data_IF_560758257588
#
_entry.id   IF_560758257588
#
_cell.length_a   1.000
_cell.length_b   1.000
_cell.length_c   1.000
_cell.angle_alpha   90.00
_cell.angle_beta   90.00
_cell.angle_gamma   90.00
#
_symmetry.space_group_name_H-M   'P 1'
#
loop_
_entity.id
_entity.type
_entity.pdbx_description
1 polymer ?
#
# COMPACT_ATOMS: atom_id res chain seq x y z
N UNK A 1 -16.23 -24.65 40.48
CA UNK A 1 -15.54 -26.35 40.33
C UNK A 1 -15.23 -26.42 39.05
N UNK A 2 -14.17 -26.75 38.57
CA UNK A 2 -13.86 -27.10 37.38
C UNK A 2 -14.15 -28.35 36.61
N UNK A 3 -14.99 -28.51 35.88
CA UNK A 3 -15.26 -29.72 34.91
C UNK A 3 -14.26 -30.68 34.85
N UNK A 4 -14.79 -32.10 34.78
CA UNK A 4 -13.76 -33.01 34.39
C UNK A 4 -13.04 -33.01 33.06
N UNK A 5 -13.83 -32.61 32.06
CA UNK A 5 -13.33 -31.78 31.01
C UNK A 5 -11.90 -31.36 30.85
N UNK A 6 -12.72 -30.14 31.55
CA UNK A 6 -11.34 -29.18 32.00
C UNK A 6 -10.42 -29.32 32.43
N UNK A 7 -10.55 -30.44 33.85
CA UNK A 7 -8.88 -31.29 34.21
C UNK A 7 -8.16 -32.11 33.51
N UNK A 8 -9.37 -32.70 32.59
CA UNK A 8 -8.83 -33.70 31.60
C UNK A 8 -7.59 -32.64 30.20
N UNK A 9 -8.16 -31.56 30.11
CA UNK A 9 -7.77 -31.11 28.92
C UNK A 9 -6.20 -30.36 29.75
N UNK A 10 -6.52 -29.63 30.70
CA UNK A 10 -5.24 -29.01 31.21
C UNK A 10 -4.63 -29.75 31.60
N UNK A 11 -4.54 -31.09 32.54
CA UNK A 11 -3.30 -32.19 32.13
C UNK A 11 -3.18 -32.77 30.71
N UNK A 12 -3.43 -32.50 29.86
CA UNK A 12 -2.86 -32.93 28.46
C UNK A 12 -2.17 -31.68 28.02
N UNK A 13 -2.43 -30.56 28.34
CA UNK A 13 -1.81 -29.35 27.69
C UNK A 13 -0.84 -28.75 28.89
N UNK A 14 -0.71 -29.92 29.91
CA UNK A 14 0.58 -29.44 31.07
C UNK A 14 1.72 -30.41 30.69
N UNK A 15 1.13 -31.75 30.04
CA UNK A 15 2.26 -32.42 29.50
C UNK A 15 3.06 -32.17 28.26
N UNK A 16 2.22 -31.17 27.07
CA UNK A 16 2.96 -30.34 26.20
C UNK A 16 3.50 -29.37 26.37
N UNK A 17 3.36 -28.51 27.49
CA UNK A 17 3.67 -27.16 27.74
C UNK A 17 4.53 -27.27 29.12
N UNK A 18 5.92 -28.19 29.14
CA UNK A 18 6.74 -28.14 29.67
C UNK A 18 7.98 -27.06 29.11
N UNK A 19 7.74 -26.07 29.78
CA UNK A 19 8.44 -24.44 29.30
C UNK A 19 10.09 -24.86 29.46
N UNK A 20 10.66 -24.28 28.58
CA UNK A 20 12.56 -25.03 28.30
C UNK A 20 13.45 -25.02 29.56
N UNK A 21 13.40 -25.98 29.32
CA UNK A 21 14.03 -26.72 30.15
C UNK A 21 15.51 -26.74 30.23
N UNK A 22 15.99 -26.06 29.09
CA UNK A 22 17.85 -25.84 28.92
C UNK A 22 17.78 -24.54 29.32
N UNK A 23 19.63 -24.23 29.30
CA UNK A 23 19.63 -22.76 30.14
C UNK A 23 19.33 -21.61 28.25
N UNK A 24 19.77 -22.54 27.50
CA UNK A 24 19.62 -22.15 26.06
C UNK A 24 18.36 -21.53 26.18
N UNK A 25 17.02 -22.58 26.06
CA UNK A 25 16.07 -22.40 26.04
C UNK A 25 15.16 -21.44 27.28
N UNK A 26 15.62 -21.31 28.19
CA UNK A 26 15.51 -20.11 29.27
C UNK A 26 15.89 -18.77 28.82
N UNK A 27 17.11 -18.41 28.18
CA UNK A 27 17.51 -17.58 28.11
C UNK A 27 16.69 -17.11 26.69
N UNK A 28 16.10 -17.40 25.74
CA UNK A 28 15.58 -17.66 24.75
C UNK A 28 14.32 -17.24 25.07
N UNK A 29 13.77 -17.78 25.90
CA UNK A 29 12.27 -17.50 27.08
C UNK A 29 12.12 -15.82 27.50
N UNK A 30 13.14 -15.55 27.91
CA UNK A 30 14.39 -14.40 28.69
C UNK A 30 13.53 -13.15 27.24
N UNK A 31 14.11 -13.41 26.21
CA UNK A 31 14.00 -12.28 24.87
C UNK A 31 12.67 -12.09 24.51
N UNK A 32 11.59 -12.76 24.56
CA UNK A 32 10.59 -12.89 24.74
C UNK A 32 9.81 -11.64 25.74
N UNK A 33 10.49 -11.27 26.75
CA UNK A 33 10.24 -9.66 27.43
C UNK A 33 10.65 -8.79 26.80
N UNK A 34 11.31 -8.84 25.54
CA UNK A 34 12.04 -8.16 24.68
C UNK A 34 11.52 -8.03 23.66
N UNK A 35 10.54 -9.28 22.98
CA UNK A 35 9.82 -8.76 22.04
C UNK A 35 8.56 -8.16 21.84
N UNK A 36 8.00 -7.40 22.90
CA UNK A 36 6.85 -6.46 23.11
C UNK A 36 7.03 -5.52 23.94
N UNK A 37 8.62 -5.90 25.01
CA UNK A 37 8.82 -4.72 26.42
C UNK A 37 8.08 -4.43 27.38
N UNK A 38 6.37 -4.96 27.15
CA UNK A 38 6.04 -5.00 27.91
C UNK A 38 5.81 -5.77 29.56
N UNK A 39 6.66 -7.13 29.42
CA UNK A 39 6.95 -7.80 30.74
C UNK A 39 8.39 -7.82 30.76
N UNK A 40 8.92 -6.92 30.33
CA UNK A 40 10.53 -6.89 30.44
C UNK A 40 10.94 -6.75 31.75
N UNK A 41 12.18 -7.43 32.11
CA UNK A 41 13.00 -6.97 33.84
C UNK A 41 13.52 -6.03 33.28
N UNK A 42 14.01 -5.36 32.81
CA UNK A 42 14.39 -3.93 32.69
C UNK A 42 13.54 -2.55 32.59
N UNK A 43 13.99 -2.10 33.66
CA UNK A 43 13.05 -0.71 33.77
C UNK A 43 12.91 0.17 32.67
N UNK A 44 14.28 0.17 31.56
CA UNK A 44 14.01 0.73 30.28
C UNK A 44 14.29 -0.52 29.31
N UNK A 45 13.40 0.05 28.11
CA UNK A 45 13.34 -0.80 27.37
C UNK A 45 14.32 -0.18 25.95
N UNK A 46 15.65 -0.52 25.67
CA UNK A 46 16.37 -0.15 24.64
C UNK A 46 15.39 0.22 23.33
N UNK A 47 15.55 1.20 22.76
CA UNK A 47 15.33 1.43 21.59
C UNK A 47 13.77 2.00 21.61
N UNK A 48 12.91 1.89 22.34
CA UNK A 48 11.84 1.97 22.51
C UNK A 48 11.56 3.28 23.73
N UNK A 49 12.89 3.48 24.49
CA UNK A 49 12.89 4.51 25.79
C UNK A 49 14.10 4.71 25.71
N UNK A 50 14.83 6.17 26.31
CA UNK A 50 15.68 6.53 26.35
C UNK A 50 16.31 6.45 28.34
N UNK A 51 16.90 5.49 28.46
CA UNK A 51 17.94 6.41 30.15
C UNK A 51 17.78 7.04 30.84
N UNK A 52 18.08 8.42 30.18
CA UNK A 52 17.78 9.44 30.47
C UNK A 52 16.48 10.33 30.32
N UNK A 53 15.11 9.90 30.30
CA UNK A 53 14.02 10.04 30.56
C UNK A 53 13.63 9.22 31.60
N UNK A 54 14.12 8.10 31.85
CA UNK A 54 14.01 7.53 33.17
C UNK A 54 14.59 7.70 34.25
N UNK A 55 15.56 8.07 33.80
CA UNK A 55 16.39 9.26 35.20
C UNK A 55 15.61 10.53 35.67
N UNK A 56 15.14 11.27 34.78
CA UNK A 56 14.73 12.34 35.23
C UNK A 56 12.96 11.90 35.69
N UNK A 57 12.83 10.63 35.18
CA UNK A 57 10.84 10.38 35.70
C UNK A 57 11.68 10.25 36.68
N UNK A 58 12.18 9.36 37.64
CA UNK A 58 12.41 8.37 38.47
C UNK A 58 13.16 9.57 39.55
N UNK A 59 13.64 10.61 39.29
CA UNK A 59 14.37 11.63 40.28
C UNK A 59 13.10 12.37 40.74
N UNK A 60 12.21 12.55 39.76
CA UNK A 60 10.45 13.95 40.24
C UNK A 60 9.82 12.86 40.53
N UNK A 61 9.97 11.93 40.43
CA UNK A 61 8.66 10.49 41.54
C UNK A 61 9.11 10.31 42.49
N UNK A 62 10.65 10.01 43.16
CA UNK A 62 11.12 9.72 44.05
C UNK A 62 11.19 10.96 45.15
N UNK A 63 11.50 12.27 44.76
CA UNK A 63 11.61 13.51 45.47
C UNK A 63 9.95 13.84 45.53
N UNK A 64 8.87 13.59 44.88
CA UNK A 64 7.76 14.44 45.40
C UNK A 64 7.12 13.45 46.36
N UNK A 65 7.73 12.10 46.21
CA UNK A 65 7.15 11.11 47.79
C UNK A 65 8.13 11.60 48.74
N UNK A 66 8.57 12.26 48.76
CA UNK A 66 9.77 12.80 50.09
C UNK A 66 10.15 11.81 51.01
N UNK A 67 10.85 10.74 50.89
CA UNK A 67 11.46 9.57 51.48
C UNK A 67 11.70 9.72 52.30
N UNK A 68 12.35 9.09 53.97
CA UNK A 68 13.17 9.77 54.49
C UNK A 68 14.08 8.16 54.85
N UNK A 69 15.11 7.94 54.79
CA UNK A 69 15.90 7.10 54.86
C UNK A 69 15.73 5.32 54.28
N UNK A 70 16.73 4.05 54.32
CA UNK A 70 16.89 3.43 53.30
C UNK A 70 15.53 2.46 53.11
N UNK A 71 14.61 2.54 53.46
CA UNK A 71 13.24 1.68 53.88
C UNK A 71 12.07 2.45 52.78
N UNK A 72 11.95 3.67 53.01
CA UNK A 72 11.03 4.38 52.33
C UNK A 72 11.60 4.67 50.97
N UNK A 73 12.63 5.24 50.67
CA UNK A 73 13.40 5.36 49.57
C UNK A 73 13.34 3.83 48.55
N UNK A 74 13.69 3.32 48.88
CA UNK A 74 13.59 1.65 48.54
C UNK A 74 12.00 1.32 47.79
N UNK A 75 11.05 1.59 48.63
CA UNK A 75 9.47 1.82 48.04
C UNK A 75 8.95 2.91 47.35
N UNK A 76 9.51 4.15 47.23
CA UNK A 76 9.80 5.16 46.74
C UNK A 76 10.75 5.20 45.19
N UNK A 77 11.67 4.27 45.13
CA UNK A 77 11.78 4.02 43.68
C UNK A 77 11.19 2.78 43.29
N UNK A 78 11.09 2.13 44.15
CA UNK A 78 10.02 0.53 43.63
C UNK A 78 8.80 1.32 43.29
N UNK A 79 7.79 2.27 43.33
CA UNK A 79 6.19 3.64 43.33
C UNK A 79 7.45 3.54 41.47
N UNK A 80 8.28 4.42 41.61
CA UNK A 80 8.81 5.11 40.01
C UNK A 80 8.94 3.84 39.26
N UNK A 81 9.37 3.10 39.23
CA UNK A 81 9.43 1.73 38.43
C UNK A 81 8.03 1.43 38.32
N UNK A 82 7.20 1.09 38.74
CA UNK A 82 5.66 0.48 38.66
C UNK A 82 5.09 1.53 38.11
N UNK A 83 5.11 2.89 38.30
CA UNK A 83 4.34 4.22 37.49
C UNK A 83 5.30 3.72 35.73
N UNK A 84 6.84 3.72 35.63
CA UNK A 84 7.24 4.27 34.46
C UNK A 84 6.62 2.85 33.13
N UNK A 85 6.63 1.59 34.03
CA UNK A 85 5.98 0.51 33.42
C UNK A 85 4.19 0.89 32.69
N UNK A 86 3.67 1.27 33.87
CA UNK A 86 1.80 1.75 33.39
C UNK A 86 2.11 2.63 32.59
N UNK A 87 3.04 4.04 32.54
CA UNK A 87 2.76 4.59 31.37
C UNK A 87 3.32 4.41 29.86
N UNK A 88 3.97 2.76 30.28
CA UNK A 88 4.45 1.92 28.79
C UNK A 88 2.93 1.35 28.49
N UNK A 89 2.36 0.62 29.50
CA UNK A 89 0.90 -0.07 28.87
C UNK A 89 0.17 0.81 28.39
N UNK A 90 -0.22 2.33 28.82
CA UNK A 90 -0.92 3.13 28.13
C UNK A 90 -0.79 3.55 26.53
N UNK A 91 0.57 3.75 26.40
CA UNK A 91 1.21 3.89 25.12
C UNK A 91 0.86 2.34 24.70
N UNK A 92 1.27 1.47 24.89
CA UNK A 92 1.08 0.36 23.92
C UNK A 92 -0.87 0.23 23.56
N UNK A 93 -1.91 0.73 24.16
CA UNK A 93 -3.05 0.62 24.27
C UNK A 93 -3.27 1.49 23.98
N UNK A 94 -2.81 2.71 23.48
CA UNK A 94 -3.49 3.86 22.56
C UNK A 94 -2.80 3.32 21.01
N UNK A 95 -1.38 2.50 20.78
CA UNK A 95 -0.84 2.06 19.96
C UNK A 95 -1.84 1.30 19.31
N UNK A 96 -2.58 0.15 20.15
CA UNK A 96 -3.54 -0.52 19.79
C UNK A 96 -4.47 -0.45 18.97
N UNK A 97 -5.55 0.89 20.39
CA UNK A 97 -6.37 1.04 19.47
C UNK A 97 -6.17 1.78 18.26
N UNK A 98 -5.33 2.62 17.71
CA UNK A 98 -4.75 3.44 16.62
C UNK A 98 -4.39 2.58 15.53
N UNK A 99 -3.89 1.12 15.41
CA UNK A 99 -3.92 0.63 14.68
C UNK A 99 -4.87 -0.50 14.33
N UNK A 100 -6.03 -0.53 15.21
CA UNK A 100 -7.17 -1.55 15.05
C UNK A 100 -8.36 -0.44 14.30
N UNK A 101 -8.51 0.62 14.43
CA UNK A 101 -8.96 1.64 13.40
C UNK A 101 -8.32 1.76 12.74
N UNK A 102 -7.35 2.14 11.98
CA UNK A 102 -6.67 2.10 10.86
C UNK A 102 -6.90 0.91 9.80
N UNK A 103 -7.02 -0.26 10.93
CA UNK A 103 -7.56 -1.84 10.26
C UNK A 103 -8.92 -1.48 9.58
N UNK A 104 -9.66 -0.90 10.12
CA UNK A 104 -11.20 -0.47 9.54
C UNK A 104 -11.29 0.29 8.47
N UNK A 105 -10.48 0.75 8.30
CA UNK A 105 -10.14 2.16 7.08
C UNK A 105 -9.67 1.07 5.49
N UNK A 106 -8.99 -0.14 6.26
CA UNK A 106 -8.33 -1.00 4.81
C UNK A 106 -9.42 -1.11 4.03
N UNK A 107 -9.32 -0.61 2.64
CA UNK A 107 -10.23 -1.34 1.85
C UNK A 107 -10.30 -2.52 1.42
N UNK A 108 -11.65 -3.29 1.42
CA UNK A 108 -11.98 -4.53 0.75
C UNK A 108 -10.72 -4.91 -0.62
N UNK A 109 -10.37 -5.94 -0.84
CA UNK A 109 -9.66 -6.43 -2.01
C UNK A 109 -11.01 -6.40 -2.95
N UNK A 110 -9.92 -5.40 -4.08
CA UNK A 110 -11.00 -5.73 -5.47
C UNK A 110 -11.22 -6.82 -5.85
N UNK A 111 -12.63 -7.28 -6.14
CA UNK A 111 -12.94 -8.30 -7.13
C UNK A 111 -12.90 -8.37 -8.32
N UNK A 112 -11.83 -8.43 -8.80
CA UNK A 112 -11.51 -9.25 -10.46
C UNK A 112 -12.56 -10.34 -10.96
N UNK A 113 -12.70 -10.22 -11.84
CA UNK A 113 -13.58 -11.45 -12.83
C UNK A 113 -12.94 -12.69 -12.46
N UNK A 114 -11.52 -12.55 -12.29
CA UNK A 114 -10.59 -13.65 -11.93
C UNK A 114 -10.95 -14.47 -10.60
N UNK A 115 -10.95 -13.39 -9.73
CA UNK A 115 -11.52 -13.70 -8.61
C UNK A 115 -12.28 -14.88 -8.36
N UNK A 116 -13.50 -14.85 -9.20
CA UNK A 116 -14.16 -16.47 -9.28
C UNK A 116 -13.45 -17.35 -8.99
N UNK A 117 -12.60 -17.62 -10.23
CA UNK A 117 -11.64 -18.57 -10.47
C UNK A 117 -10.59 -18.77 -9.46
N UNK A 118 -9.87 -17.79 -8.58
CA UNK A 118 -9.19 -17.56 -7.83
C UNK A 118 -9.91 -18.16 -6.18
N UNK A 119 -10.97 -18.17 -5.94
CA UNK A 119 -12.11 -19.20 -5.01
C UNK A 119 -12.13 -20.69 -5.93
N UNK A 120 -11.63 -20.98 -6.65
CA UNK A 120 -11.96 -22.28 -6.57
C UNK A 120 -10.66 -23.14 -6.95
N UNK A 121 -9.37 -22.41 -6.34
CA UNK A 121 -8.17 -22.63 -6.91
C UNK A 121 -7.84 -23.06 -5.70
N UNK A 122 -7.25 -24.44 -5.16
CA UNK A 122 -7.26 -25.13 -3.83
C UNK A 122 -6.22 -24.58 -3.08
N UNK A 123 -4.91 -23.91 -3.48
CA UNK A 123 -3.79 -23.89 -2.51
C UNK A 123 -3.31 -22.08 -2.21
N UNK A 124 -2.93 -21.59 -1.31
CA UNK A 124 -2.46 -20.54 -0.96
C UNK A 124 -1.63 -20.32 -1.98
N UNK A 125 -0.42 -21.07 -2.43
CA UNK A 125 0.50 -20.61 -3.25
C UNK A 125 0.47 -20.26 -4.74
N UNK A 126 -0.87 -20.51 -5.59
CA UNK A 126 -1.02 -19.47 -6.59
C UNK A 126 -1.52 -18.42 -6.47
N UNK A 127 -1.90 -18.32 -5.64
CA UNK A 127 -2.68 -16.61 -5.06
C UNK A 127 -2.20 -15.33 -4.94
N UNK A 128 -2.44 -14.41 -6.12
CA UNK A 128 -1.34 -13.46 -6.83
C UNK A 128 -1.40 -12.53 -5.23
N UNK A 129 -0.43 -12.07 -4.74
CA UNK A 129 -0.31 -10.78 -3.70
C UNK A 129 -0.80 -9.77 -4.10
N UNK A 130 -1.00 -8.81 -3.12
CA UNK A 130 -1.93 -7.39 -3.20
C UNK A 130 -0.72 -6.78 -4.13
N UNK A 131 0.83 -6.71 -3.78
CA UNK A 131 1.65 -6.06 -4.66
C UNK A 131 1.67 -6.49 -6.21
N UNK A 132 1.67 -7.53 -6.27
CA UNK A 132 1.63 -8.44 -7.51
C UNK A 132 0.59 -7.81 -8.77
N UNK A 133 -1.13 -7.48 -7.41
CA UNK A 133 -2.23 -7.51 -8.02
C UNK A 133 -1.98 -6.01 -8.46
N UNK A 134 -1.68 -5.13 -7.70
CA UNK A 134 -1.48 -3.94 -8.06
C UNK A 134 -0.28 -3.67 -9.32
N UNK A 135 0.81 -4.26 -9.86
CA UNK A 135 1.31 -4.31 -10.80
C UNK A 135 0.81 -4.36 -12.04
N UNK A 136 0.22 -5.47 -11.66
CA UNK A 136 -1.04 -5.75 -13.26
C UNK A 136 -1.86 -4.89 -13.54
N UNK A 137 -2.68 -4.28 -12.42
CA UNK A 137 -3.88 -3.32 -12.66
C UNK A 137 -2.76 -2.07 -13.32
N UNK A 138 -1.90 -1.40 -12.40
CA UNK A 138 -1.22 -0.51 -13.10
C UNK A 138 -0.65 -0.64 -14.12
N UNK A 139 -0.14 -2.01 -14.76
CA UNK A 139 0.11 -2.08 -16.38
C UNK A 139 -0.77 -1.78 -17.07
N UNK A 140 -2.27 -2.50 -16.82
CA UNK A 140 -3.22 -2.25 -18.17
C UNK A 140 -3.77 -0.84 -18.13
N UNK A 141 -3.86 0.38 -16.50
CA UNK A 141 -3.88 1.17 -16.88
C UNK A 141 -3.22 2.33 -17.55
N UNK A 142 -1.77 1.89 -17.65
CA UNK A 142 -0.58 2.82 -18.24
C UNK A 142 -0.89 2.44 -19.50
N UNK A 143 -0.86 1.39 -20.04
CA UNK A 143 -1.03 0.88 -21.76
C UNK A 143 -2.21 1.14 -22.60
N UNK A 144 -3.59 1.56 -21.49
CA UNK A 144 -4.52 1.83 -21.59
C UNK A 144 -4.64 3.53 -22.19
N UNK A 145 -4.32 4.17 -21.01
CA UNK A 145 -3.14 5.87 -21.16
C UNK A 145 -2.53 6.33 -22.33
N UNK A 146 -1.55 5.12 -22.58
CA UNK A 146 -0.87 5.31 -23.65
C UNK A 146 -1.77 5.13 -25.21
N UNK A 147 -2.46 4.39 -24.62
CA UNK A 147 -3.22 4.44 -25.77
C UNK A 147 -4.63 5.68 -26.12
N UNK A 148 -4.83 5.99 -25.36
CA UNK A 148 -5.59 7.29 -25.45
C UNK A 148 -4.94 8.55 -25.96
N UNK A 149 -3.53 8.34 -25.49
CA UNK A 149 -2.26 9.43 -25.35
C UNK A 149 -1.93 9.65 -27.08
N UNK A 150 -1.95 7.96 -28.06
CA UNK A 150 -1.61 8.04 -29.16
C UNK A 150 -2.45 8.31 -29.92
N UNK A 151 -4.01 7.98 -29.56
CA UNK A 151 -5.42 8.41 -30.24
C UNK A 151 -6.09 9.24 -30.67
N UNK A 152 -6.19 9.78 -29.50
CA UNK A 152 -7.25 11.09 -29.05
C UNK A 152 -6.50 11.94 -30.24
N UNK A 153 -5.49 12.89 -30.36
CA UNK A 153 -4.24 13.53 -30.88
C UNK A 153 -4.81 13.33 -32.95
N UNK A 154 -5.08 12.06 -33.38
CA UNK A 154 -5.46 11.19 -34.54
C UNK A 154 -7.37 11.33 -34.63
N UNK A 155 -7.51 10.92 -33.94
CA UNK A 155 -9.08 11.12 -33.74
C UNK A 155 -9.42 13.04 -33.86
N UNK A 156 -8.78 13.57 -33.39
CA UNK A 156 -9.37 14.96 -33.49
C UNK A 156 -8.96 15.96 -34.59
N UNK A 157 -7.80 15.44 -34.79
CA UNK A 157 -7.23 15.75 -36.42
C UNK A 157 -8.00 15.09 -37.77
N UNK A 158 -8.56 13.80 -38.08
CA UNK A 158 -9.29 12.87 -38.99
C UNK A 158 -10.46 13.57 -38.39
N UNK A 159 -11.13 13.70 -37.46
CA UNK A 159 -12.45 14.54 -37.61
C UNK A 159 -12.49 15.68 -38.30
N UNK A 160 -11.84 16.86 -38.28
CA UNK A 160 -11.73 18.40 -38.53
C UNK A 160 -10.76 18.32 -40.51
N UNK A 161 -10.04 16.91 -40.67
CA UNK A 161 -9.66 16.72 -41.61
C UNK A 161 -10.75 17.32 -43.37
N UNK A 162 -12.27 17.23 -43.17
CA UNK A 162 -13.04 16.48 -43.98
C UNK A 162 -13.06 18.04 -44.17
N UNK A 163 -13.25 18.73 -43.38
CA UNK A 163 -13.85 20.46 -43.28
C UNK A 163 -12.91 21.11 -44.36
N UNK A 164 -11.26 20.90 -44.50
CA UNK A 164 -10.44 21.68 -44.79
C UNK A 164 -10.05 21.35 -46.42
N UNK A 165 -9.71 22.85 -46.33
CA UNK A 165 -9.44 23.16 -48.46
C UNK A 165 -8.50 22.18 -48.63
N UNK A 166 -7.83 21.57 -49.96
CA UNK A 166 -6.47 21.35 -50.23
C UNK A 166 -5.42 21.52 -49.60
N UNK A 167 -5.09 23.18 -50.14
CA UNK A 167 -4.27 24.34 -49.80
C UNK A 167 -4.22 24.59 -48.03
N UNK A 168 -5.07 24.19 -47.06
CA UNK A 168 -5.25 24.68 -45.83
C UNK A 168 -4.06 23.72 -45.15
N UNK A 169 -3.14 24.45 -44.60
CA UNK A 169 -2.11 23.83 -43.73
C UNK A 169 -2.72 23.25 -42.48
N UNK A 170 -1.91 22.46 -42.21
CA UNK A 170 -2.49 21.18 -41.43
C UNK A 170 -0.68 21.27 -40.46
N UNK A 171 -1.06 21.03 -38.88
CA UNK A 171 -0.31 20.82 -37.90
C UNK A 171 0.28 19.66 -37.77
N UNK A 172 2.03 19.58 -38.00
CA UNK A 172 2.39 18.21 -38.37
C UNK A 172 2.00 17.55 -37.06
N UNK A 173 2.23 17.23 -35.87
CA UNK A 173 2.01 16.82 -34.92
C UNK A 173 0.59 15.99 -35.01
N UNK A 174 0.05 16.50 -35.19
CA UNK A 174 -1.03 16.07 -35.38
C UNK A 174 -1.35 15.34 -36.84
N UNK A 175 -0.84 15.33 -38.07
CA UNK A 175 -0.72 14.72 -39.08
C UNK A 175 -0.15 13.52 -38.95
N UNK A 176 1.41 13.54 -38.19
CA UNK A 176 1.94 12.17 -38.14
C UNK A 176 1.16 11.60 -37.17
N UNK A 177 0.72 12.00 -36.44
CA UNK A 177 -0.46 11.05 -35.42
C UNK A 177 -1.47 10.49 -36.62
N UNK A 178 -1.92 11.14 -36.95
CA UNK A 178 -3.36 10.32 -37.89
C UNK A 178 -2.63 9.54 -38.92
N UNK A 179 -1.23 9.86 -39.78
CA UNK A 179 -0.73 8.75 -40.39
C UNK A 179 -0.42 7.27 -39.30
N UNK A 180 0.15 7.52 -38.37
CA UNK A 180 0.26 6.13 -37.48
C UNK A 180 -1.06 5.44 -37.50
N UNK A 181 -1.79 6.15 -37.21
CA UNK A 181 -2.79 5.98 -37.05
C UNK A 181 -4.00 5.09 -38.13
N UNK A 182 -3.35 5.76 -38.82
CA UNK A 182 -3.75 4.83 -40.86
C UNK A 182 -2.76 3.77 -41.07
N UNK A 183 -1.83 3.45 -40.23
CA UNK A 183 -0.96 2.26 -40.63
C UNK A 183 -1.38 1.65 -39.66
N UNK A 184 -1.18 1.83 -38.40
CA UNK A 184 -2.29 0.69 -37.56
C UNK A 184 -3.43 -0.29 -37.86
N UNK A 185 -4.47 0.81 -38.87
CA UNK A 185 -5.67 0.43 -39.17
C UNK A 185 -5.36 -0.49 -40.14
N UNK A 186 -4.50 -0.37 -40.93
CA UNK A 186 -4.16 -1.25 -42.49
C UNK A 186 -4.00 -2.88 -42.07
N UNK A 187 -2.66 -2.25 -41.17
CA UNK A 187 -2.48 -3.71 -40.90
C UNK A 187 -3.17 -4.32 -40.04
N UNK A 188 -4.04 -4.13 -39.22
CA UNK A 188 -4.94 -4.78 -38.57
C UNK A 188 -6.22 -5.33 -39.91
N UNK A 189 -6.27 -4.44 -40.94
CA UNK A 189 -7.16 -4.93 -42.13
C UNK A 189 -6.00 -6.19 -42.97
N UNK A 190 -5.11 -6.06 -42.77
CA UNK A 190 -4.43 -7.32 -43.65
C UNK A 190 -3.50 -6.62 -44.35
N UNK A 191 -2.82 -5.46 -44.75
CA UNK A 191 -2.28 -4.78 -45.91
C UNK A 191 -0.77 -5.78 -46.39
N UNK A 192 -0.75 -5.58 -47.48
CA UNK A 192 0.57 -6.05 -47.92
C UNK A 192 1.96 -5.26 -47.64
N UNK A 193 3.17 -6.27 -47.60
CA UNK A 193 4.02 -5.51 -47.33
C UNK A 193 4.85 -4.78 -47.76
N UNK A 194 3.93 -3.88 -48.71
CA UNK A 194 4.42 -2.71 -49.55
C UNK A 194 4.15 -1.24 -48.11
N UNK A 195 3.51 -1.70 -47.15
CA UNK A 195 3.63 -0.74 -46.48
C UNK A 195 5.20 -0.57 -45.17
N UNK A 196 5.54 -1.47 -45.12
CA UNK A 196 6.89 -1.72 -44.39
C UNK A 196 7.84 -0.95 -44.71
N UNK A 197 7.60 -0.46 -46.45
CA UNK A 197 8.13 0.47 -47.14
C UNK A 197 8.32 2.27 -46.82
N UNK A 198 7.05 2.60 -46.14
CA UNK A 198 6.51 3.36 -46.26
C UNK A 198 6.44 4.55 -44.88
N UNK A 199 6.69 3.33 -43.44
CA UNK A 199 6.78 4.34 -42.18
C UNK A 199 7.75 5.53 -41.79
N UNK A 200 9.01 5.59 -42.74
CA UNK A 200 9.70 6.66 -42.05
C UNK A 200 8.73 7.88 -42.40
N UNK A 201 9.20 8.94 -41.88
CA UNK A 201 8.42 10.30 -42.22
C UNK A 201 9.02 10.94 -43.51
N UNK A 202 9.68 10.61 -43.93
CA UNK A 202 10.45 11.06 -45.77
C UNK A 202 9.48 9.90 -46.28
N UNK A 203 9.40 9.00 -46.52
CA UNK A 203 8.69 8.40 -47.33
C UNK A 203 7.20 8.90 -47.20
N UNK A 204 6.84 9.02 -46.30
CA UNK A 204 5.29 9.93 -46.07
C UNK A 204 4.98 11.28 -46.84
N UNK A 205 6.40 11.83 -47.04
CA UNK A 205 6.12 13.18 -47.66
C UNK A 205 6.38 12.86 -48.67
N UNK A 206 7.07 12.00 -49.06
CA UNK A 206 7.14 11.64 -50.91
C UNK A 206 6.36 11.71 -51.56
N UNK A 207 5.19 10.51 -50.89
CA UNK A 207 3.86 10.16 -51.18
C UNK A 207 3.42 11.30 -51.69
N UNK A 208 3.46 12.48 -50.13
CA UNK A 208 2.65 13.85 -50.07
C UNK A 208 2.86 14.68 -51.42
N UNK A 209 4.33 14.40 -52.15
CA UNK A 209 4.66 15.28 -52.83
C UNK A 209 5.31 16.38 -52.33
N UNK A 210 6.00 16.53 -51.28
CA UNK A 210 6.36 17.39 -50.09
C UNK A 210 7.94 17.36 -50.62
N UNK A 211 8.84 18.79 -50.81
CA UNK A 211 10.04 18.56 -51.00
C UNK A 211 10.75 17.79 -49.68
N UNK A 212 11.74 17.29 -49.65
CA UNK A 212 12.62 16.80 -49.01
C UNK A 212 13.32 17.51 -48.06
N UNK A 213 12.73 17.27 -46.30
CA UNK A 213 13.66 18.20 -45.28
C UNK A 213 12.22 18.86 -44.54
N UNK A 214 12.50 19.54 -43.47
CA UNK A 214 11.45 19.88 -42.24
C UNK A 214 10.98 21.46 -43.20
N UNK A 215 11.70 21.63 -44.15
CA UNK A 215 10.58 23.13 -44.84
C UNK A 215 9.76 23.29 -45.53
N UNK A 216 8.78 21.92 -45.72
CA UNK A 216 7.78 21.83 -46.24
C UNK A 216 6.88 21.68 -45.43
N UNK A 217 5.40 22.64 -45.27
CA UNK A 217 4.30 22.60 -44.73
C UNK A 217 3.77 21.30 -45.21
N UNK A 218 3.17 20.61 -44.02
CA UNK A 218 1.99 19.65 -44.69
C UNK A 218 0.68 20.61 -44.99
N UNK A 219 0.16 20.14 -45.72
CA UNK A 219 -1.18 20.23 -46.46
C UNK A 219 -2.47 19.60 -46.00
N UNK A 220 -3.85 19.60 -45.87
CA UNK A 220 -4.64 18.84 -45.89
C UNK A 220 -4.94 17.81 -47.33
N UNK A 221 -4.52 18.65 -48.32
CA UNK A 221 -3.99 17.81 -49.69
C UNK A 221 -3.12 16.74 -49.80
N UNK A 222 -2.11 17.02 -49.25
CA UNK A 222 -1.16 16.35 -49.08
C UNK A 222 -0.99 14.97 -48.15
N UNK A 223 -2.42 15.71 -46.91
CA UNK A 223 -2.88 14.03 -45.67
C UNK A 223 -3.38 13.31 -47.09
N UNK A 224 -4.54 14.03 -47.67
CA UNK A 224 -5.28 13.21 -48.38
C UNK A 224 -4.55 12.08 -49.94
N UNK A 225 -3.50 12.66 -49.87
CA UNK A 225 -2.55 11.95 -50.93
C UNK A 225 -2.01 10.51 -50.39
N UNK A 226 -1.66 11.14 -49.17
CA UNK A 226 -0.85 9.43 -48.37
C UNK A 226 -2.21 8.80 -47.43
N UNK A 227 -3.00 8.99 -47.44
CA UNK A 227 -4.84 7.95 -47.13
C UNK A 227 -5.10 7.21 -48.48
N UNK A 228 -4.79 8.01 -49.16
CA UNK A 228 -5.04 7.45 -50.98
C UNK A 228 -4.37 6.48 -50.99
N UNK A 229 -2.63 6.78 -50.67
CA UNK A 229 -1.69 5.29 -50.64
C UNK A 229 -1.80 4.08 -49.93
N UNK A 230 -2.44 4.17 -48.27
CA UNK A 230 -2.90 3.84 -47.49
C UNK A 230 -4.18 2.38 -47.94
N UNK A 231 -5.00 3.33 -48.49
CA UNK A 231 -6.37 2.95 -48.53
C UNK A 231 -6.32 1.98 -49.91
N UNK A 232 -5.09 2.13 -50.75
CA UNK A 232 -4.69 1.28 -52.05
C UNK A 232 -3.86 0.10 -51.69
N UNK A 233 -3.54 0.12 -50.41
CA UNK A 233 -2.74 -1.15 -49.80
C UNK A 233 -3.24 -1.75 -49.25
N UNK A 234 -4.69 -1.59 -48.47
CA UNK A 234 -5.50 -2.54 -48.01
C UNK A 234 -5.63 -3.65 -48.87
N UNK A 235 -6.04 -4.71 -48.21
CA UNK A 235 -6.48 -5.88 -49.43
C UNK A 235 -8.01 -5.73 -50.06
N UNK A 236 -8.75 -4.95 -49.51
CA UNK A 236 -10.34 -4.41 -49.94
C UNK A 236 -10.27 -3.24 -50.95
N UNK A 237 -8.67 -3.00 -51.44
CA UNK A 237 -8.69 -1.55 -52.38
C UNK A 237 -9.59 -0.78 -51.73
N UNK A 238 -9.52 -0.33 -51.09
CA UNK A 238 -10.98 1.14 -50.57
C UNK A 238 -10.80 2.19 -51.47
N UNK A 239 -11.94 3.26 -51.22
CA UNK A 239 -11.86 4.35 -52.02
C UNK A 239 -10.95 5.37 -50.12
N UNK A 240 -10.19 6.25 -50.54
CA UNK A 240 -10.05 6.63 -50.01
C UNK A 240 -10.96 7.61 -48.55
N UNK A 241 -11.79 8.12 -48.87
CA UNK A 241 -13.21 9.07 -48.03
C UNK A 241 -13.95 7.88 -47.20
N UNK A 242 -13.86 6.61 -47.96
CA UNK A 242 -14.48 4.79 -47.11
C UNK A 242 -13.13 4.39 -46.20
N UNK A 243 -11.80 4.78 -46.66
CA UNK A 243 -10.61 4.06 -45.52
C UNK A 243 -11.21 5.19 -44.45
N UNK A 244 -10.84 6.64 -44.98
CA UNK A 244 -11.15 7.74 -43.80
C UNK A 244 -12.12 7.17 -42.60
N UNK A 245 -13.22 6.93 -43.10
CA UNK A 245 -14.23 6.29 -42.02
C UNK A 245 -14.18 5.25 -41.81
N UNK A 246 -13.21 4.10 -41.86
CA UNK A 246 -13.24 3.23 -41.31
C UNK A 246 -11.84 3.43 -40.35
N UNK A 247 -10.87 3.75 -40.67
CA UNK A 247 -10.08 4.44 -39.52
C UNK A 247 -10.89 5.57 -38.28
N UNK A 248 -11.24 5.96 -38.67
CA UNK A 248 -12.42 6.85 -37.73
C UNK A 248 -13.00 5.76 -36.76
N UNK A 249 -13.98 5.25 -37.34
CA UNK A 249 -14.40 3.97 -36.68
C UNK A 249 -13.54 3.22 -35.37
N UNK A 250 -12.26 2.69 -36.44
CA UNK A 250 -11.38 2.25 -35.30
C UNK A 250 -10.53 3.07 -33.90
N UNK A 251 -10.32 4.60 -34.33
CA UNK A 251 -9.76 5.36 -33.42
C UNK A 251 -11.04 5.32 -32.31
N UNK A 252 -12.52 5.73 -32.96
CA UNK A 252 -13.29 5.62 -31.92
C UNK A 252 -13.27 4.48 -31.06
N UNK A 253 -13.58 3.48 -31.55
CA UNK A 253 -13.01 2.04 -30.95
C UNK A 253 -11.85 2.07 -29.59
N UNK A 254 -11.07 1.81 -30.44
CA UNK A 254 -9.32 1.64 -29.65
C UNK A 254 -9.75 2.82 -28.04
N UNK A 255 -10.11 3.57 -28.71
CA UNK A 255 -9.83 5.12 -27.65
C UNK A 255 -11.04 4.75 -26.55
N UNK A 256 -12.38 4.36 -26.85
CA UNK A 256 -13.55 3.65 -25.87
C UNK A 256 -13.02 2.54 -24.94
N UNK A 257 -12.61 1.82 -25.70
CA UNK A 257 -12.04 0.52 -25.36
C UNK A 257 -11.38 0.79 -24.49
N UNK A 258 -10.31 1.44 -24.45
CA UNK A 258 -8.81 2.20 -23.50
C UNK A 258 -9.51 2.91 -22.27
N UNK A 259 -10.81 3.54 -22.18
CA UNK A 259 -10.88 4.63 -21.47
C UNK A 259 -11.88 3.72 -20.78
N UNK A 260 -12.53 2.33 -21.42
CA UNK A 260 -13.47 1.55 -20.32
C UNK A 260 -11.79 0.63 -19.21
N UNK A 261 -11.34 0.34 -19.88
CA UNK A 261 -9.87 -0.29 -19.23
C UNK A 261 -9.63 0.31 -17.89
N UNK A 262 -9.14 1.82 -18.50
CA UNK A 262 -8.92 2.70 -17.47
C UNK A 262 -10.17 3.03 -16.36
N UNK A 263 -11.17 3.21 -16.49
CA UNK A 263 -12.60 3.20 -15.55
C UNK A 263 -12.79 1.93 -14.66
N UNK A 264 -12.25 0.94 -15.25
CA UNK A 264 -12.42 -0.54 -14.56
C UNK A 264 -11.36 -0.67 -13.60
N UNK A 265 -10.05 -0.27 -14.05
CA UNK A 265 -8.33 -0.60 -13.68
C UNK A 265 -7.78 0.50 -12.27
N UNK A 266 -7.99 1.84 -12.33
CA UNK A 266 -7.60 2.70 -11.91
C UNK A 266 -8.24 2.60 -10.58
N UNK A 267 -9.52 2.38 -10.15
CA UNK A 267 -10.24 2.78 -9.06
C UNK A 267 -9.38 1.23 -8.35
N UNK A 268 -9.48 0.05 -8.83
CA UNK A 268 -8.57 -1.24 -8.35
C UNK A 268 -7.32 -1.00 -7.70
N UNK A 269 -6.77 -0.18 -8.79
CA UNK A 269 -5.08 -0.26 -8.52
C UNK A 269 -5.20 0.94 -7.04
N UNK A 270 -6.06 2.12 -7.61
CA UNK A 270 -5.94 2.80 -5.94
C UNK A 270 -6.37 2.10 -4.92
N UNK A 271 -7.27 1.37 -4.55
CA UNK A 271 -7.58 0.48 -3.74
C UNK A 271 -6.56 -0.23 -3.42
N UNK A 272 -5.90 -1.29 -3.88
CA UNK A 272 -4.91 -2.16 -3.74
C UNK A 272 -3.70 -1.14 -3.16
N UNK A 273 -3.08 0.32 -4.19
CA UNK A 273 -2.16 1.47 -3.12
C UNK A 273 -2.18 1.61 -1.61
N UNK A 274 -3.87 1.59 -1.24
CA UNK A 274 -4.41 2.04 -0.23
C UNK A 274 -4.23 1.09 1.04
N UNK A 275 -4.91 -0.56 0.69
CA UNK A 275 -4.75 -1.68 1.00
C UNK A 275 -3.21 -2.03 1.44
N UNK A 276 -2.19 -1.48 0.39
CA UNK A 276 -0.46 -2.39 1.33
C UNK A 276 -0.43 -1.37 2.16
N UNK A 277 -0.43 -0.05 1.58
CA UNK A 277 -0.12 0.62 2.73
C UNK A 277 -0.53 1.18 3.85
N UNK A 278 -2.03 0.74 4.39
CA UNK A 278 -2.53 0.43 5.50
C UNK A 278 -2.21 -0.67 6.31
N UNK A 279 -2.40 -1.91 5.15
CA UNK A 279 -2.06 -3.10 5.64
C UNK A 279 -0.81 -3.01 6.28
N UNK A 280 0.20 -2.52 5.60
CA UNK A 280 1.76 -2.83 5.85
C UNK A 280 1.67 -1.69 7.22
N UNK A 281 1.06 -0.76 7.16
CA UNK A 281 1.26 0.18 8.96
C UNK A 281 0.82 -0.43 9.98
N UNK A 282 -0.23 -1.25 9.64
CA UNK A 282 -0.82 -2.03 10.56
C UNK A 282 -0.25 -3.38 11.15
N UNK A 283 0.83 -4.00 10.21
CA UNK A 283 1.52 -5.01 10.57
C UNK A 283 2.73 -4.36 11.11
N UNK A 284 3.15 -2.62 10.83
CA UNK A 284 3.95 -2.35 11.76
C UNK A 284 4.13 -2.50 12.76
N UNK A 285 2.84 -1.54 13.38
CA UNK A 285 2.52 -1.46 14.83
C UNK A 285 1.85 -2.78 15.51
N UNK A 286 1.59 -3.61 15.01
CA UNK A 286 1.55 -5.06 15.59
C UNK A 286 2.23 -5.83 15.57
N UNK A 287 3.81 -5.74 15.33
CA UNK A 287 4.97 -6.03 15.29
C UNK A 287 5.45 -5.71 16.50
N UNK A 288 5.39 -4.35 16.41
CA UNK A 288 5.84 -3.36 17.98
C UNK A 288 5.29 -3.68 19.32
N UNK A 289 4.10 -4.58 18.99
CA UNK A 289 3.66 -5.08 20.78
C UNK A 289 2.39 -5.30 20.47
N UNK A 290 1.69 -4.94 20.15
CA UNK A 290 0.11 -4.94 19.89
C UNK A 290 -0.81 -6.05 18.86
N UNK A 291 -0.62 -7.19 19.45
CA UNK A 291 -1.73 -8.64 18.99
C UNK A 291 -2.70 -8.81 20.03
N UNK A 292 -3.70 -9.24 18.94
CA UNK A 292 -5.00 -9.87 19.61
C UNK A 292 -4.88 -10.32 21.43
N UNK A 293 -4.39 -11.43 21.41
CA UNK A 293 -3.33 -12.03 22.37
C UNK A 293 -2.76 -10.78 22.86
N UNK A 294 -2.13 -10.15 22.84
CA UNK A 294 -1.25 -9.00 23.59
C UNK A 294 -2.65 -8.57 24.56
N UNK A 295 -3.53 -8.11 23.94
CA UNK A 295 -4.82 -6.79 24.68
C UNK A 295 -5.24 -7.34 26.20
N UNK A 296 -5.39 -9.11 25.82
CA UNK A 296 -5.97 -9.63 27.08
C UNK A 296 -4.81 -10.18 28.28
N UNK A 297 -3.41 -9.87 27.66
CA UNK A 297 -2.40 -9.96 28.30
C UNK A 297 -1.85 -8.65 28.91
N UNK A 298 -2.32 -7.79 28.53
CA UNK A 298 -2.08 -6.20 28.92
C UNK A 298 -3.10 -5.86 30.21
N UNK A 299 -4.19 -5.97 29.37
CA UNK A 299 -5.08 -5.55 30.84
C UNK A 299 -5.14 -6.68 32.13
N UNK A 300 -4.26 -7.69 32.42
CA UNK A 300 -4.28 -8.90 33.22
C UNK A 300 -3.05 -8.47 33.95
N UNK A 301 -1.53 -7.57 33.21
CA UNK A 301 -0.39 -6.82 33.57
C UNK A 301 -0.61 -5.43 34.17
N UNK A 302 -1.46 -4.95 33.62
CA UNK A 302 -1.91 -3.36 33.87
C UNK A 302 -2.30 -3.60 35.03
N UNK A 303 -3.80 -4.57 35.79
CA UNK A 303 -3.68 -4.74 37.04
C UNK A 303 -3.14 -5.16 38.00
N UNK A 304 -2.01 -6.44 37.49
CA UNK A 304 -0.83 -6.28 38.34
C UNK A 304 -0.18 -5.58 38.91
N UNK A 305 0.25 -4.63 37.92
CA UNK A 305 0.94 -3.15 38.16
C UNK A 305 0.41 -2.31 39.01
N UNK A 306 -1.20 -2.18 39.08
CA UNK A 306 -1.50 -1.13 39.44
C UNK A 306 -2.11 -1.67 41.35
N UNK A 307 -2.04 -3.18 41.57
CA UNK A 307 -2.33 -3.78 42.74
C UNK A 307 -0.46 -3.85 43.39
N UNK A 308 0.26 -3.62 42.83
CA UNK A 308 1.58 -3.64 43.43
C UNK A 308 2.34 -2.07 43.88
N UNK A 309 1.56 -1.48 43.04
CA UNK A 309 1.50 0.31 43.40
C UNK A 309 1.04 0.39 44.29
N UNK A 310 -0.45 0.41 44.33
CA UNK A 310 -1.56 0.33 46.06
C UNK A 310 -0.68 0.06 46.77
N UNK A 311 -0.29 -1.53 46.89
CA UNK A 311 0.62 -2.02 47.73
C UNK A 311 1.49 -0.88 48.09
N UNK A 312 2.32 -0.94 47.54
CA UNK A 312 4.38 -0.16 47.91
C UNK A 312 3.69 1.13 48.39
N UNK A 313 2.59 2.20 47.62
CA UNK A 313 2.14 2.99 48.27
C UNK A 313 1.36 3.42 49.78
N UNK A 314 1.07 2.66 49.81
CA UNK A 314 0.14 2.23 51.35
C UNK A 314 1.03 1.78 52.40
N UNK A 315 2.11 1.35 51.86
CA UNK A 315 3.09 0.72 52.62
C UNK A 315 4.04 2.07 53.16
N UNK A 316 4.12 2.68 52.07
CA UNK A 316 4.90 4.00 52.30
C UNK A 316 4.20 4.89 53.11
N UNK A 317 2.83 4.76 52.81
CA UNK A 317 1.94 6.45 53.52
C UNK A 317 2.33 5.80 55.00
N UNK A 318 1.91 4.20 55.26
CA UNK A 318 2.16 4.06 56.64
C UNK A 318 3.53 4.69 57.55
N UNK A 319 4.33 4.29 56.64
CA UNK A 319 5.86 4.37 57.52
C UNK A 319 5.44 5.70 57.60
N UNK A 320 5.56 6.97 56.86
CA UNK A 320 5.68 8.22 56.91
C UNK A 320 4.28 8.46 58.03
N UNK A 321 3.51 7.91 58.44
CA UNK A 321 2.53 8.28 59.21
C UNK A 321 2.93 7.95 60.61
N UNK A 322 3.55 6.59 60.70
CA UNK A 322 4.19 6.66 61.98
C UNK A 322 5.69 7.26 62.36
N UNK A 323 6.18 8.08 61.44
CA UNK A 323 7.35 8.77 61.93
C UNK A 323 6.75 10.08 61.99
N UNK A 324 5.80 10.47 61.78
CA UNK A 324 4.54 11.80 62.17
C UNK A 324 4.29 11.83 63.54
N UNK A 325 3.50 10.55 64.11
CA UNK A 325 3.59 9.87 64.99
C UNK A 325 4.30 10.16 66.46
N UNK A 326 5.39 9.68 65.96
CA UNK A 326 6.72 9.33 66.51
C UNK A 326 7.93 9.93 66.34
N UNK A 327 8.25 11.33 66.81
CA UNK A 327 9.32 11.89 66.29
C UNK A 327 10.11 11.84 67.10
N UNK A 328 11.46 11.49 66.79
CA UNK A 328 12.63 11.27 66.82
C UNK A 328 13.30 11.91 67.77
N UNK A 329 13.38 12.07 69.23
CA UNK A 329 14.02 12.92 70.41
C UNK A 329 14.93 13.84 69.66
#
# INVERSE_FOLDING_TARGET
MTSERQRLANRRNALKSTGPKTVAGKALMRLNAVRHGLRGAPVVVPGLEAPADWERFRADMVSSLSPVGPLEETLAERAAGLLWRLRRVERFESLSVAADQVALEIPARPRSTESAIDQLLDEDEDRMTDEEFLADREASVADARATVEKYCPARDFATGLSDLGDEAPVDPAGTLAFLAACSDHAEDEGADDTLSDIEDEEGLRQIAGLAPGPGAAWTAGAVRKVLGAFAAATKKKQAPARFLKAVLGSLDYWIKDAETEIELHAPEADALRQRIVLSGAVARARRAGVGDAAAGHIARYEGHLQRQLSATLSELARLQQGRVATPKP
#
